data_IF_055418563053
#
_entry.id   IF_055418563053
#
_cell.length_a   1.000
_cell.length_b   1.000
_cell.length_c   1.000
_cell.angle_alpha   90.00
_cell.angle_beta   90.00
_cell.angle_gamma   90.00
#
_symmetry.space_group_name_H-M   'P 1'
#
loop_
_entity.id
_entity.type
_entity.pdbx_description
1 polymer ?
#
# COMPACT_ATOMS: atom_id res chain seq x y z
N UNK A 1 6.19 22.73 -5.09
CA UNK A 1 5.01 22.22 -5.09
C UNK A 1 5.13 20.84 -6.99
N UNK A 2 4.90 20.15 -6.31
CA UNK A 2 5.36 19.17 -7.56
C UNK A 2 3.38 18.72 -8.61
N UNK A 3 4.10 18.70 -9.57
CA UNK A 3 2.65 18.78 -10.90
C UNK A 3 2.81 17.58 -11.65
N UNK A 4 2.23 16.84 -11.47
CA UNK A 4 2.36 15.64 -12.81
C UNK A 4 1.12 15.72 -13.82
N UNK A 5 1.15 16.16 -15.12
CA UNK A 5 0.67 15.94 -16.23
C UNK A 5 1.03 14.82 -17.11
N UNK A 6 -0.80 14.47 -17.24
CA UNK A 6 -1.11 12.85 -17.66
C UNK A 6 -1.88 13.62 -19.14
N UNK A 7 -1.39 13.06 -20.12
CA UNK A 7 -1.50 13.22 -21.66
C UNK A 7 -1.65 12.21 -22.29
N UNK A 8 -2.85 11.88 -22.75
CA UNK A 8 -3.52 10.84 -23.24
C UNK A 8 -3.83 11.18 -24.50
N UNK A 9 -3.17 9.94 -25.88
CA UNK A 9 -3.00 9.86 -27.11
C UNK A 9 -4.53 10.54 -27.61
N UNK A 10 -5.39 9.92 -26.94
CA UNK A 10 -7.01 10.75 -27.44
C UNK A 10 -7.40 11.74 -27.01
N UNK A 11 -5.84 12.82 -26.88
CA UNK A 11 -6.48 14.70 -26.75
C UNK A 11 -6.96 14.65 -25.03
N UNK A 12 -6.92 13.31 -24.75
CA UNK A 12 -7.28 13.79 -23.17
C UNK A 12 -5.89 13.81 -21.75
N UNK A 13 -6.58 15.66 -21.03
CA UNK A 13 -4.85 15.46 -20.55
C UNK A 13 -6.00 15.87 -18.75
N UNK A 14 -4.87 15.69 -18.07
CA UNK A 14 -5.05 16.05 -16.52
C UNK A 14 -3.97 16.45 -15.60
N UNK A 15 -4.12 17.41 -15.21
CA UNK A 15 -3.03 17.72 -13.84
C UNK A 15 -3.31 17.01 -12.83
N UNK A 16 -2.44 15.67 -12.03
CA UNK A 16 -2.51 15.92 -10.61
C UNK A 16 -1.92 16.59 -9.66
N UNK A 17 -2.54 17.66 -8.95
CA UNK A 17 -1.77 18.04 -7.81
C UNK A 17 -1.44 17.34 -6.43
N UNK A 18 -0.82 16.73 -5.74
CA UNK A 18 -0.47 15.95 -5.42
C UNK A 18 -0.77 17.16 -3.63
N UNK A 19 -1.18 16.41 -3.03
CA UNK A 19 -1.20 17.57 -1.35
C UNK A 19 -0.38 16.25 -0.30
N UNK A 20 0.38 16.66 0.12
CA UNK A 20 1.71 16.20 1.13
C UNK A 20 1.05 16.51 2.27
N UNK A 21 1.07 15.33 3.23
CA UNK A 21 0.71 15.52 4.86
C UNK A 21 1.46 14.47 5.35
N UNK A 22 2.80 15.20 6.11
CA UNK A 22 3.69 14.61 7.03
C UNK A 22 5.10 13.93 5.58
N UNK A 23 5.18 12.73 5.65
CA UNK A 23 5.73 11.40 4.57
C UNK A 23 5.09 11.09 3.61
N UNK A 24 3.86 11.99 3.25
CA UNK A 24 2.88 10.65 2.11
C UNK A 24 2.56 12.10 1.59
N UNK A 25 2.16 11.52 0.25
CA UNK A 25 1.35 12.68 -0.84
C UNK A 25 0.25 11.69 -1.58
N UNK A 26 -1.01 12.72 -1.92
CA UNK A 26 -2.30 12.21 -2.21
C UNK A 26 -2.86 13.04 -2.90
N UNK A 27 -3.29 11.87 -4.40
CA UNK A 27 -3.94 12.96 -4.51
C UNK A 27 -5.30 12.11 -5.43
N UNK A 28 -6.41 12.67 -5.86
CA UNK A 28 -7.62 12.01 -6.08
C UNK A 28 -7.60 11.02 -7.17
N UNK A 29 -8.24 9.67 -6.83
CA UNK A 29 -8.58 8.95 -7.67
C UNK A 29 -8.96 8.73 -8.99
N UNK A 30 -10.63 9.79 -9.06
CA UNK A 30 -10.67 10.30 -9.83
C UNK A 30 -10.89 11.73 -10.31
N UNK A 31 -9.86 12.03 -11.41
CA UNK A 31 -9.65 13.95 -11.54
C UNK A 31 -10.62 13.91 -12.43
N UNK A 32 -11.45 14.94 -12.43
CA UNK A 32 -12.43 15.51 -13.37
C UNK A 32 -13.23 14.26 -14.29
N UNK A 33 -13.15 12.96 -14.13
CA UNK A 33 -14.08 11.80 -14.61
C UNK A 33 -13.47 11.54 -15.95
N UNK A 34 -12.10 12.28 -16.85
CA UNK A 34 -11.38 12.20 -18.09
C UNK A 34 -10.41 10.29 -17.52
N UNK A 35 -9.86 10.48 -16.10
CA UNK A 35 -8.68 9.50 -15.87
C UNK A 35 -9.42 8.59 -14.51
N UNK A 36 -9.42 7.26 -14.90
CA UNK A 36 -9.27 6.67 -13.21
C UNK A 36 -8.32 6.35 -12.93
N UNK A 37 -7.76 5.93 -11.30
CA UNK A 37 -6.29 4.94 -11.08
C UNK A 37 -6.92 3.79 -10.72
N UNK A 38 -6.79 2.80 -11.81
CA UNK A 38 -8.07 1.38 -11.64
C UNK A 38 -7.17 0.73 -10.68
N UNK A 39 -6.05 0.73 -10.75
CA UNK A 39 -4.77 -0.82 -9.95
C UNK A 39 -3.53 0.38 -10.02
N UNK A 40 -3.33 -0.17 -8.22
CA UNK A 40 -2.58 -0.07 -7.51
C UNK A 40 -1.52 -1.24 -7.78
N UNK A 41 -0.55 -1.84 -8.30
CA UNK A 41 0.21 -2.87 -8.25
C UNK A 41 0.93 -2.54 -7.12
N UNK A 42 0.65 -3.42 -5.67
CA UNK A 42 1.45 -3.78 -4.39
C UNK A 42 2.00 -5.45 -4.56
N UNK A 43 3.56 -4.97 -4.84
CA UNK A 43 4.14 -6.05 -4.30
C UNK A 43 4.44 -6.33 -2.78
N UNK A 44 3.44 -7.27 -2.53
CA UNK A 44 3.71 -7.50 -0.75
C UNK A 44 4.87 -8.54 -1.27
N UNK A 45 6.04 -7.72 -0.26
CA UNK A 45 7.46 -8.79 -0.29
C UNK A 45 7.22 -9.61 0.62
N UNK A 46 7.54 -10.54 0.30
CA UNK A 46 7.37 -12.22 0.77
C UNK A 46 7.93 -12.11 2.05
N UNK A 47 9.12 -11.40 2.52
CA UNK A 47 9.77 -11.45 3.46
C UNK A 47 9.11 -10.42 4.89
N UNK A 48 8.14 -11.65 5.46
CA UNK A 48 7.57 -11.35 6.55
C UNK A 48 8.73 -10.98 7.71
N UNK A 49 8.58 -10.16 8.11
CA UNK A 49 10.02 -9.48 9.03
C UNK A 49 8.93 -10.30 10.29
N UNK A 50 9.21 -11.21 11.35
CA UNK A 50 9.12 -11.53 12.25
C UNK A 50 9.83 -10.51 13.23
N UNK A 51 9.66 -9.36 13.89
CA UNK A 51 10.26 -8.96 15.22
C UNK A 51 8.94 -9.45 16.43
N UNK A 52 9.64 -10.27 16.80
CA UNK A 52 9.02 -10.82 18.58
C UNK A 52 9.82 -9.59 19.65
N UNK A 53 8.43 -8.91 20.02
CA UNK A 53 9.02 -8.64 21.49
C UNK A 53 9.19 -9.42 22.35
N UNK A 54 10.37 -8.87 23.81
CA UNK A 54 10.89 -9.60 24.26
C UNK A 54 9.87 -10.22 25.74
N UNK A 55 8.50 -9.34 25.73
CA UNK A 55 7.85 -9.53 26.32
C UNK A 55 6.86 -10.32 26.32
N UNK A 56 6.63 -10.46 24.20
CA UNK A 56 5.89 -11.94 23.90
C UNK A 56 6.43 -13.05 23.93
N UNK A 57 7.80 -12.88 24.19
CA UNK A 57 8.76 -14.28 24.47
C UNK A 57 8.18 -14.93 25.93
N UNK A 58 8.80 -13.94 26.49
CA UNK A 58 8.63 -13.87 28.00
C UNK A 58 6.97 -14.76 28.29
N UNK A 59 6.32 -13.95 27.90
CA UNK A 59 4.90 -14.83 27.99
C UNK A 59 4.53 -15.74 27.55
N UNK A 60 5.06 -16.28 26.28
CA UNK A 60 5.30 -17.87 25.78
C UNK A 60 6.02 -18.66 26.54
N UNK A 61 6.83 -18.52 27.51
CA UNK A 61 8.18 -19.04 28.14
C UNK A 61 7.17 -19.27 29.57
N UNK A 62 6.68 -18.15 30.06
CA UNK A 62 5.79 -18.63 31.15
C UNK A 62 4.54 -19.69 31.13
N UNK A 63 3.76 -19.55 30.07
CA UNK A 63 2.92 -19.61 29.46
C UNK A 63 2.71 -21.67 30.13
N UNK A 64 1.93 -22.57 30.90
CA UNK A 64 2.19 -23.49 31.37
C UNK A 64 1.41 -24.69 30.62
N UNK A 65 0.32 -24.26 30.66
CA UNK A 65 -1.01 -24.51 29.54
C UNK A 65 -1.06 -24.38 28.02
N UNK A 66 -1.30 -25.21 26.76
CA UNK A 66 -1.22 -25.28 25.66
C UNK A 66 -2.39 -24.19 25.30
N UNK A 67 -3.75 -24.40 26.51
CA UNK A 67 -4.65 -23.49 25.88
C UNK A 67 -3.86 -21.95 26.20
N UNK A 68 -3.07 -21.15 27.01
CA UNK A 68 -2.46 -20.13 27.28
C UNK A 68 -1.51 -20.01 25.87
N UNK A 69 -0.94 -20.80 25.60
CA UNK A 69 -0.20 -20.74 24.60
C UNK A 69 -1.00 -20.63 23.11
N UNK A 70 -2.04 -20.37 23.11
CA UNK A 70 -2.44 -20.75 22.10
C UNK A 70 -3.57 -19.54 22.10
N UNK A 71 -3.82 -18.86 23.19
CA UNK A 71 -4.14 -17.07 23.54
C UNK A 71 -3.37 -16.01 23.03
N UNK A 72 -1.92 -16.24 23.68
CA UNK A 72 -0.90 -15.65 23.37
C UNK A 72 -0.65 -15.37 22.04
N UNK A 73 -0.51 -16.69 21.08
CA UNK A 73 -0.17 -16.74 19.96
C UNK A 73 -1.36 -15.52 19.46
N UNK A 74 -2.62 -15.78 19.22
CA UNK A 74 -3.54 -15.51 18.49
C UNK A 74 -3.99 -14.25 19.13
N UNK A 75 -3.33 -13.22 20.12
CA UNK A 75 -3.31 -12.08 20.35
C UNK A 75 -2.28 -11.29 20.36
N UNK A 76 -1.11 -11.78 19.82
CA UNK A 76 0.25 -11.77 19.67
C UNK A 76 1.16 -11.38 18.32
N UNK A 77 0.25 -12.15 17.94
CA UNK A 77 0.97 -13.05 16.07
C UNK A 77 0.47 -11.62 14.88
N UNK A 78 -0.47 -10.82 15.64
CA UNK A 78 -0.89 -9.71 14.57
C UNK A 78 -0.14 -8.51 14.75
N UNK A 79 0.47 -8.24 16.23
CA UNK A 79 1.77 -7.32 16.20
C UNK A 79 2.84 -6.88 15.99
N UNK A 80 3.13 -8.34 15.88
CA UNK A 80 4.81 -8.91 15.77
C UNK A 80 4.99 -8.94 14.52
N UNK A 81 3.74 -9.52 13.37
CA UNK A 81 4.18 -9.64 12.27
C UNK A 81 4.04 -8.36 11.23
N UNK A 82 4.55 -7.92 10.83
CA UNK A 82 4.89 -6.31 9.71
C UNK A 82 4.76 -7.01 7.78
N UNK A 83 4.22 -7.21 7.29
CA UNK A 83 3.85 -7.10 6.00
C UNK A 83 4.58 -6.08 5.21
N UNK A 84 5.97 -6.01 5.10
CA UNK A 84 6.05 -4.87 3.49
C UNK A 84 5.86 -4.84 2.48
N UNK A 85 4.70 -3.93 2.70
CA UNK A 85 4.05 -3.76 1.25
C UNK A 85 5.03 -2.69 -0.03
N UNK A 86 5.65 -2.65 -0.65
CA UNK A 86 5.80 -1.77 -1.94
C UNK A 86 5.29 -1.52 -2.96
N UNK A 87 4.77 -0.17 -3.69
CA UNK A 87 4.11 0.42 -4.38
C UNK A 87 5.03 -0.19 -5.49
N UNK A 88 4.81 -1.06 -7.03
CA UNK A 88 5.56 -1.11 -7.94
C UNK A 88 4.77 -0.24 -8.86
N UNK A 89 3.89 -0.19 -9.10
CA UNK A 89 2.93 0.44 -10.40
C UNK A 89 2.09 0.73 -10.15
N UNK A 90 1.80 2.36 -10.93
CA UNK A 90 0.64 2.95 -10.39
C UNK A 90 0.00 2.73 -11.90
N UNK A 91 -1.45 2.30 -11.91
CA UNK A 91 -1.95 2.03 -13.68
C UNK A 91 -2.96 3.26 -13.41
N UNK A 92 -3.22 4.32 -14.62
CA UNK A 92 -4.20 5.20 -14.85
C UNK A 92 -4.41 4.98 -16.12
N UNK A 93 -5.84 4.87 -16.11
CA UNK A 93 -6.98 4.41 -17.26
C UNK A 93 -7.42 5.58 -17.71
N UNK A 94 -7.23 5.79 -19.07
CA UNK A 94 -8.47 7.22 -19.82
C UNK A 94 -9.53 6.46 -20.24
N UNK A 95 -10.99 7.06 -19.36
CA UNK A 95 -12.11 6.87 -19.73
C UNK A 95 -12.88 7.46 -20.86
N UNK A 96 -11.55 7.66 -21.71
CA UNK A 96 -12.51 8.51 -23.17
C UNK A 96 -11.87 7.33 -23.88
N UNK A 97 -10.92 6.27 -24.06
CA UNK A 97 -10.21 5.47 -25.00
C UNK A 97 -10.22 4.64 -25.03
N UNK A 98 -10.22 4.04 -23.02
CA UNK A 98 -9.70 2.57 -22.66
C UNK A 98 -8.07 2.49 -22.59
N UNK A 99 -7.51 3.63 -23.52
CA UNK A 99 -6.00 3.01 -23.25
C UNK A 99 -5.42 4.21 -21.28
N UNK A 100 -4.14 3.58 -21.16
CA UNK A 100 -3.84 3.69 -19.98
C UNK A 100 -2.41 4.06 -20.09
N UNK A 101 -2.01 4.85 -18.63
CA UNK A 101 -0.42 4.71 -18.54
C UNK A 101 -0.39 4.10 -17.44
N UNK A 102 1.08 3.85 -17.57
CA UNK A 102 1.79 2.77 -16.38
C UNK A 102 2.77 4.27 -15.55
N UNK A 103 3.02 4.29 -14.60
CA UNK A 103 4.28 4.82 -13.42
C UNK A 103 4.78 3.56 -13.20
N UNK A 104 6.03 3.10 -13.15
CA UNK A 104 6.94 2.61 -12.44
C UNK A 104 8.19 3.20 -11.64
N UNK A 105 8.97 2.56 -11.19
CA UNK A 105 10.38 3.33 -10.71
C UNK A 105 9.80 4.41 -9.39
N UNK A 106 9.04 3.36 -8.29
CA UNK A 106 9.17 4.60 -7.02
C UNK A 106 10.43 4.26 -6.10
#
# INVERSE_FOLDING_TARGET
MMKILINCSCGNEIELTPKTWGKHSYFANTVNGKFRVDQYHVEINKDVTISLEESFINDLTDASEKQEVSQILNNGLEDNFTIDTELKEIRIDCMGCGEYIVLTEF
#
